data_IF_742248979639
#
_entry.id   IF_742248979639
#
_cell.length_a   1.000
_cell.length_b   1.000
_cell.length_c   1.000
_cell.angle_alpha   90.00
_cell.angle_beta   90.00
_cell.angle_gamma   90.00
#
_symmetry.space_group_name_H-M   'P 1'
#
loop_
_entity.id
_entity.type
_entity.pdbx_description
1 polymer ?
#
# COMPACT_ATOMS: atom_id res chain seq x y z
N UNK A 1 24.54 -4.33 -1.92
CA UNK A 1 23.88 -5.37 -1.55
C UNK A 1 23.63 -6.11 -2.88
N UNK A 2 24.78 -7.32 -2.83
CA UNK A 2 24.33 -8.34 -4.15
C UNK A 2 23.61 -9.56 -3.47
N UNK A 3 21.90 -10.31 -4.09
CA UNK A 3 21.59 -11.19 -3.61
C UNK A 3 22.35 -12.49 -3.90
N UNK A 4 22.22 -13.66 -3.07
CA UNK A 4 22.58 -14.86 -3.83
C UNK A 4 21.50 -15.36 -5.09
N UNK A 5 21.85 -16.13 -6.05
CA UNK A 5 20.90 -16.94 -6.77
C UNK A 5 19.49 -17.44 -6.48
N UNK A 6 20.10 -18.27 -4.89
CA UNK A 6 18.93 -19.39 -4.86
C UNK A 6 18.30 -17.67 -3.94
N UNK A 7 18.84 -17.11 -3.14
CA UNK A 7 17.67 -16.06 -2.91
C UNK A 7 16.74 -15.31 -3.76
N UNK A 8 17.39 -14.83 -5.02
CA UNK A 8 16.70 -14.48 -5.67
C UNK A 8 15.45 -15.13 -6.44
N UNK A 9 15.47 -16.52 -6.55
CA UNK A 9 14.19 -16.88 -7.06
C UNK A 9 13.57 -17.44 -6.08
N UNK A 10 14.06 -17.44 -4.80
CA UNK A 10 13.23 -17.71 -3.83
C UNK A 10 12.17 -16.51 -3.57
N UNK A 11 12.71 -15.55 -3.43
CA UNK A 11 12.04 -14.06 -3.63
C UNK A 11 10.84 -13.75 -4.64
N UNK A 12 11.65 -14.06 -5.86
CA UNK A 12 10.92 -14.05 -7.21
C UNK A 12 9.57 -15.19 -6.94
N UNK A 13 9.86 -16.12 -6.79
CA UNK A 13 8.34 -17.38 -6.26
C UNK A 13 7.60 -17.08 -5.14
N UNK A 14 8.18 -16.18 -4.32
CA UNK A 14 7.43 -15.87 -3.18
C UNK A 14 6.35 -14.41 -3.63
N UNK A 15 6.76 -13.85 -4.69
CA UNK A 15 6.28 -13.01 -5.43
C UNK A 15 5.40 -12.90 -6.30
N UNK A 16 5.37 -14.14 -7.26
CA UNK A 16 4.49 -14.67 -7.95
C UNK A 16 3.69 -15.27 -7.23
N UNK A 17 3.24 -16.30 -6.27
CA UNK A 17 2.62 -16.62 -5.45
C UNK A 17 1.62 -15.76 -4.95
N UNK A 18 2.25 -14.73 -3.88
CA UNK A 18 1.87 -13.21 -4.05
C UNK A 18 0.95 -12.90 -5.09
N UNK A 19 1.43 -12.43 -5.76
CA UNK A 19 0.67 -11.94 -7.07
C UNK A 19 -0.45 -12.76 -6.81
N UNK A 20 -0.39 -13.95 -7.59
CA UNK A 20 -1.45 -14.83 -7.63
C UNK A 20 -3.02 -14.91 -6.82
N UNK A 21 -2.28 -14.84 -5.58
CA UNK A 21 -3.30 -14.90 -3.89
C UNK A 21 -3.93 -13.61 -4.23
N UNK A 22 -3.47 -11.91 -4.26
CA UNK A 22 -4.04 -11.06 -4.59
C UNK A 22 -4.86 -10.72 -6.02
N UNK A 23 -4.40 -11.39 -6.61
CA UNK A 23 -5.44 -11.64 -8.14
C UNK A 23 -6.26 -12.51 -7.90
N UNK A 24 -6.45 -13.87 -6.73
CA UNK A 24 -7.59 -14.32 -6.51
C UNK A 24 -8.66 -13.37 -5.72
N UNK A 25 -7.89 -12.35 -4.74
CA UNK A 25 -8.76 -11.83 -3.54
C UNK A 25 -9.46 -10.45 -4.61
N UNK A 26 -8.68 -9.89 -5.61
CA UNK A 26 -9.44 -9.08 -6.62
C UNK A 26 -10.41 -9.54 -7.59
N UNK A 27 -10.82 -11.09 -7.71
CA UNK A 27 -11.57 -11.82 -8.37
C UNK A 27 -12.66 -11.83 -7.18
N UNK A 28 -12.40 -12.12 -5.80
CA UNK A 28 -13.50 -12.49 -5.06
C UNK A 28 -14.28 -11.09 -4.70
N UNK A 29 -13.39 -9.77 -4.75
CA UNK A 29 -14.11 -8.82 -4.28
C UNK A 29 -14.66 -7.98 -5.56
N UNK A 30 -14.37 -8.14 -6.52
CA UNK A 30 -15.02 -7.80 -7.80
C UNK A 30 -16.38 -8.51 -7.76
N UNK A 31 -16.01 -9.84 -8.07
CA UNK A 31 -17.21 -10.76 -7.82
C UNK A 31 -18.54 -10.11 -7.12
N UNK A 32 -17.58 -10.00 -5.96
CA UNK A 32 -18.86 -9.45 -4.29
C UNK A 32 -19.11 -8.21 -4.86
N UNK A 33 -18.83 -7.10 -5.36
CA UNK A 33 -18.90 -5.94 -5.58
C UNK A 33 -19.72 -5.78 -7.26
N UNK A 34 -19.77 -7.07 -8.05
CA UNK A 34 -20.73 -7.00 -9.60
C UNK A 34 -22.07 -7.63 -9.02
N UNK A 35 -21.94 -8.47 -7.92
CA UNK A 35 -23.02 -8.89 -8.12
C UNK A 35 -24.59 -8.45 -8.11
N UNK A 36 -25.29 -8.34 -8.63
CA UNK A 36 -26.46 -7.52 -9.49
C UNK A 36 -27.13 -7.51 -7.98
N UNK A 37 -26.95 -5.96 -7.45
CA UNK A 37 -27.66 -5.27 -6.67
C UNK A 37 -29.60 -5.76 -6.26
N UNK A 38 -29.86 -6.33 -5.63
CA UNK A 38 -31.32 -7.22 -5.58
C UNK A 38 -31.15 -5.98 -4.62
N UNK A 39 -32.04 -5.07 -4.75
CA UNK A 39 -33.27 -4.70 -4.16
C UNK A 39 -33.85 -3.93 -3.13
N UNK A 40 -32.81 -3.83 -2.15
CA UNK A 40 -32.73 -3.09 -1.08
C UNK A 40 -31.44 -1.85 -0.09
N UNK A 41 -30.49 -1.50 -0.73
CA UNK A 41 -30.00 -0.44 -0.73
C UNK A 41 -30.65 0.86 -0.49
N UNK A 42 -30.54 1.35 0.90
CA UNK A 42 -31.53 2.75 0.87
C UNK A 42 -29.96 3.62 0.45
N UNK A 43 -30.79 4.50 -0.19
CA UNK A 43 -30.13 5.61 -1.40
C UNK A 43 -29.06 6.11 0.25
N UNK A 44 -29.33 6.46 1.08
CA UNK A 44 -28.50 7.40 2.54
C UNK A 44 -27.17 5.81 3.33
N UNK A 45 -27.33 4.59 2.51
CA UNK A 45 -26.28 3.49 2.99
C UNK A 45 -25.41 3.76 2.30
N UNK A 46 -25.73 4.51 0.91
CA UNK A 46 -24.28 4.05 -0.32
C UNK A 46 -23.31 4.78 -0.87
N UNK A 47 -23.13 5.74 0.52
CA UNK A 47 -22.12 7.18 0.47
C UNK A 47 -20.79 7.01 0.66
N UNK A 48 -20.59 5.72 1.83
CA UNK A 48 -19.18 5.79 2.38
C UNK A 48 -18.57 4.10 2.58
N UNK A 49 -19.66 3.23 2.67
CA UNK A 49 -19.04 1.82 2.43
C UNK A 49 -18.85 1.43 0.83
N UNK A 50 -19.49 2.14 -0.10
CA UNK A 50 -19.01 1.89 -1.00
C UNK A 50 -17.99 2.46 -1.85
N UNK A 51 -17.57 3.49 -1.17
CA UNK A 51 -16.59 4.48 -1.67
C UNK A 51 -15.08 3.94 -0.94
N UNK A 52 -15.41 3.45 0.16
CA UNK A 52 -14.22 2.50 0.90
C UNK A 52 -13.89 1.24 0.20
N UNK A 53 -14.69 0.77 -0.89
CA UNK A 53 -14.85 -0.89 -1.19
C UNK A 53 -14.16 -0.17 -2.49
N UNK A 54 -14.74 0.49 -3.18
CA UNK A 54 -13.85 1.08 -4.42
C UNK A 54 -12.35 1.57 -4.20
N UNK A 55 -12.14 2.28 -2.85
CA UNK A 55 -10.65 2.28 -2.71
C UNK A 55 -9.79 1.31 -2.36
N UNK A 56 -10.34 0.11 -2.20
CA UNK A 56 -9.91 -1.42 -2.00
C UNK A 56 -9.22 -1.40 -3.38
N UNK A 57 -10.10 -1.19 -4.45
CA UNK A 57 -9.11 -2.15 -5.45
C UNK A 57 -8.46 -1.42 -6.44
N UNK A 58 -8.16 0.06 -5.83
CA UNK A 58 -6.48 0.48 -6.44
C UNK A 58 -5.11 -0.60 -5.88
N UNK A 59 -5.33 -0.81 -4.32
CA UNK A 59 -4.18 -1.34 -3.67
C UNK A 59 -4.35 -2.95 -4.14
N UNK A 60 -5.20 -3.63 -4.70
CA UNK A 60 -5.52 -4.56 -5.22
C UNK A 60 -5.25 -4.73 -6.94
N UNK A 61 -5.06 -3.71 -7.24
CA UNK A 61 -4.23 -3.69 -9.01
C UNK A 61 -2.81 -3.56 -8.78
N UNK A 62 -2.26 -2.56 -8.02
CA UNK A 62 -1.00 -1.75 -7.89
C UNK A 62 0.10 -2.97 -7.22
N UNK A 63 -0.60 -4.04 -6.16
CA UNK A 63 0.03 -4.96 -5.44
C UNK A 63 0.38 -5.93 -6.38
N UNK A 64 -0.22 -6.49 -7.21
CA UNK A 64 -0.15 -7.36 -8.31
C UNK A 64 1.11 -6.95 -9.21
N UNK A 65 0.84 -5.61 -9.69
CA UNK A 65 1.72 -5.10 -10.65
C UNK A 65 3.21 -4.52 -10.46
N UNK A 66 3.04 -4.42 -9.04
CA UNK A 66 4.40 -3.86 -8.25
C UNK A 66 5.31 -6.06 -7.77
N UNK A 67 4.30 -6.65 -7.81
CA UNK A 67 4.74 -7.56 -7.64
C UNK A 67 5.78 -8.30 -8.57
N UNK A 68 4.91 -8.34 -9.92
CA UNK A 68 5.34 -8.39 -11.33
C UNK A 68 6.46 -7.79 -11.87
N UNK A 69 6.26 -6.41 -11.29
CA UNK A 69 7.75 -5.48 -12.09
C UNK A 69 8.89 -5.63 -11.02
N UNK A 70 8.33 -6.28 -9.72
CA UNK A 70 10.03 -6.66 -9.02
C UNK A 70 10.77 -7.71 -8.74
N UNK A 71 9.38 -8.80 -9.67
CA UNK A 71 9.99 -10.34 -9.98
C UNK A 71 10.77 -9.89 -11.52
N UNK A 72 10.46 -9.45 -12.57
CA UNK A 72 10.71 -9.05 -13.81
C UNK A 72 12.36 -8.72 -13.18
N UNK A 73 12.50 -7.70 -12.30
CA UNK A 73 13.61 -6.78 -11.91
C UNK A 73 14.59 -7.58 -11.01
N UNK A 74 13.92 -8.80 -10.29
CA UNK A 74 15.23 -9.62 -9.59
C UNK A 74 15.45 -10.82 -10.86
N UNK A 75 14.98 -10.94 -11.50
CA UNK A 75 14.97 -11.91 -12.61
C UNK A 75 15.84 -11.81 -13.91
N UNK A 76 15.77 -10.99 -14.13
CA UNK A 76 16.40 -10.06 -15.77
C UNK A 76 17.41 -9.05 -15.25
N UNK A 77 17.42 -8.16 -14.18
CA UNK A 77 17.63 -7.23 -13.65
C UNK A 77 19.60 -7.41 -13.46
N UNK A 78 20.50 -6.72 -13.04
CA UNK A 78 22.04 -6.89 -12.83
C UNK A 78 22.28 -7.31 -11.42
N UNK A 79 21.07 -7.56 -10.82
CA UNK A 79 21.47 -8.07 -9.31
C UNK A 79 21.35 -7.37 -7.98
N UNK A 80 21.30 -6.38 -7.88
CA UNK A 80 21.11 -4.72 -6.73
C UNK A 80 19.35 -4.93 -6.32
N UNK A 81 19.63 -5.00 -4.98
CA UNK A 81 18.26 -5.22 -4.42
C UNK A 81 17.74 -3.61 -4.04
N UNK A 82 18.75 -2.88 -4.26
CA UNK A 82 18.08 -1.32 -4.60
C UNK A 82 18.12 -0.64 -5.75
N UNK A 83 18.33 -1.74 -7.38
CA UNK A 83 18.07 -0.80 -8.51
C UNK A 83 16.57 -1.58 -9.03
N UNK A 84 15.56 -1.43 -8.09
CA UNK A 84 14.55 -1.59 -8.69
C UNK A 84 13.96 -0.37 -9.53
N UNK A 85 13.16 -0.80 -10.67
CA UNK A 85 13.26 -0.10 -11.80
C UNK A 85 11.77 0.99 -11.53
N UNK A 86 12.03 2.26 -12.02
CA UNK A 86 11.12 3.48 -11.98
C UNK A 86 9.77 2.89 -11.87
N UNK A 87 9.34 1.88 -12.56
CA UNK A 87 7.66 1.32 -12.36
C UNK A 87 7.59 0.65 -11.21
N UNK A 88 8.52 -0.28 -10.83
CA UNK A 88 8.14 -0.90 -9.73
C UNK A 88 8.13 0.32 -8.51
N UNK A 89 9.18 1.08 -8.36
CA UNK A 89 8.95 1.91 -7.37
C UNK A 89 7.35 2.85 -7.30
N UNK A 90 7.41 3.16 -8.52
CA UNK A 90 6.15 3.87 -8.33
C UNK A 90 4.79 3.07 -8.32
N UNK A 91 4.63 2.23 -8.58
CA UNK A 91 3.54 1.13 -8.76
C UNK A 91 3.08 0.32 -6.85
N UNK A 92 5.13 0.26 -6.14
CA UNK A 92 4.75 0.17 -5.10
C UNK A 92 4.21 0.95 -4.45
N UNK A 93 4.80 2.30 -4.94
CA UNK A 93 4.16 3.87 -3.80
C UNK A 93 2.58 3.82 -4.26
N UNK A 94 2.37 3.77 -5.30
CA UNK A 94 1.17 4.16 -5.89
C UNK A 94 0.12 2.96 -4.57
N UNK A 95 0.43 1.45 -4.77
CA UNK A 95 0.00 0.39 -3.82
C UNK A 95 -0.55 0.88 -2.47
N UNK A 96 0.94 1.43 -1.79
CA UNK A 96 1.04 1.55 -0.44
C UNK A 96 0.40 2.80 -0.10
N UNK A 97 0.41 4.04 -0.75
CA UNK A 97 -0.02 5.41 -0.60
C UNK A 97 -1.78 5.24 -0.84
N UNK A 98 -2.46 4.17 -1.82
CA UNK A 98 -4.20 4.18 -1.82
C UNK A 98 -4.52 3.08 -0.46
N UNK A 99 -3.46 2.14 0.09
CA UNK A 99 -3.89 1.65 1.17
C UNK A 99 -4.39 2.24 2.53
N UNK A 100 -3.59 3.46 2.65
CA UNK A 100 -4.03 4.27 3.68
C UNK A 100 -5.29 4.82 3.80
N UNK A 101 -5.76 5.34 2.52
CA UNK A 101 -7.52 6.11 2.79
C UNK A 101 -8.51 4.79 2.93
N UNK A 102 -8.01 4.01 2.21
CA UNK A 102 -9.05 2.49 2.23
C UNK A 102 -9.37 1.96 3.78
N UNK A 103 -8.21 2.03 4.52
CA UNK A 103 -7.92 1.75 5.73
C UNK A 103 -8.17 2.84 6.65
N UNK A 104 -8.02 3.63 6.61
CA UNK A 104 -8.90 5.18 7.57
C UNK A 104 -10.04 5.20 7.31
N UNK A 105 -10.70 4.78 6.25
CA UNK A 105 -12.04 4.38 5.77
C UNK A 105 -12.99 3.41 6.15
N UNK A 106 -12.43 2.32 6.33
CA UNK A 106 -12.56 0.82 6.92
C UNK A 106 -12.85 1.57 8.61
N UNK A 107 -11.69 1.96 9.29
CA UNK A 107 -12.16 2.32 10.69
C UNK A 107 -13.17 3.48 10.74
N UNK A 108 -13.27 4.50 9.88
CA UNK A 108 -14.58 5.49 9.73
C UNK A 108 -16.11 4.83 9.59
N UNK A 109 -16.15 3.98 8.52
CA UNK A 109 -17.30 2.85 8.50
C UNK A 109 -17.69 2.32 9.79
N UNK A 110 -16.31 1.51 10.02
CA UNK A 110 -16.40 0.46 12.04
C UNK A 110 -16.92 1.78 13.13
N UNK A 111 -16.72 2.74 13.00
CA UNK A 111 -17.08 3.84 14.12
C UNK A 111 -18.24 4.13 13.63
N UNK A 112 -19.08 4.62 12.69
CA UNK A 112 -20.28 4.86 12.24
C UNK A 112 -21.22 3.47 12.19
N UNK A 113 -20.65 2.33 12.18
CA UNK A 113 -21.56 1.29 12.37
C UNK A 113 -21.54 0.55 14.22
N UNK A 114 -21.73 1.73 15.00
CA UNK A 114 -21.65 1.43 16.17
C UNK A 114 -20.73 0.04 16.50
N UNK A 115 -19.31 0.18 16.35
CA UNK A 115 -18.65 -0.86 16.85
C UNK A 115 -18.45 -0.92 18.08
N UNK A 116 -18.71 -1.65 19.56
CA UNK A 116 -19.08 -1.46 20.86
C UNK A 116 -17.67 -1.16 20.99
N UNK A 117 -17.11 0.04 21.34
CA UNK A 117 -16.00 0.38 22.47
C UNK A 117 -16.09 0.23 23.51
N UNK A 118 -16.44 -0.85 23.64
CA UNK A 118 -16.31 -2.30 25.19
C UNK A 118 -14.69 -2.40 25.72
N UNK A 119 -13.88 -1.67 26.30
CA UNK A 119 -12.84 -1.59 26.91
C UNK A 119 -11.87 -2.95 26.33
N UNK A 120 -12.16 -4.33 25.95
CA UNK A 120 -11.82 -5.19 25.51
C UNK A 120 -10.78 -5.24 24.81
N UNK A 121 -9.89 -5.76 25.33
CA UNK A 121 -8.37 -5.53 23.64
C UNK A 121 -8.58 -6.41 22.84
N UNK A 122 -9.95 -7.32 22.52
CA UNK A 122 -10.20 -8.01 21.79
C UNK A 122 -11.23 -6.67 20.73
N UNK A 123 -11.87 -5.54 20.93
CA UNK A 123 -12.95 -5.24 20.72
C UNK A 123 -12.15 -4.17 19.92
N UNK A 124 -11.09 -3.80 20.05
CA UNK A 124 -9.72 -2.59 19.51
C UNK A 124 -9.19 -3.33 18.35
N UNK A 125 -8.62 -4.50 18.13
CA UNK A 125 -8.28 -5.18 17.21
C UNK A 125 -8.32 -4.53 15.81
N UNK A 126 -9.94 -4.91 15.34
CA UNK A 126 -10.82 -4.29 14.26
C UNK A 126 -10.46 -2.60 13.84
N UNK A 127 -9.81 -2.14 14.44
CA UNK A 127 -9.83 -0.74 14.46
C UNK A 127 -8.22 -0.42 14.89
N UNK A 128 -7.88 -0.79 15.50
CA UNK A 128 -5.90 -0.84 15.89
C UNK A 128 -5.24 -1.00 14.62
N UNK A 129 -5.62 -2.44 14.07
CA UNK A 129 -4.94 -3.19 12.57
C UNK A 129 -5.52 -2.01 11.42
N UNK A 130 -6.18 -1.90 11.49
CA UNK A 130 -6.00 -0.89 9.71
C UNK A 130 -5.13 0.31 10.30
N UNK A 131 -6.00 0.84 11.33
CA UNK A 131 -4.98 2.31 11.91
C UNK A 131 -3.47 1.95 11.65
N UNK A 132 -2.74 1.00 12.33
CA UNK A 132 -1.55 0.36 11.75
C UNK A 132 -1.35 0.21 10.66
N UNK A 133 -2.17 -0.28 9.55
CA UNK A 133 -1.88 -0.59 8.56
C UNK A 133 -2.09 1.01 7.85
N UNK A 134 -2.48 1.65 7.83
CA UNK A 134 -2.48 3.39 7.23
C UNK A 134 -1.32 3.98 7.35
N UNK A 135 -0.58 4.37 8.89
CA UNK A 135 0.34 4.34 9.27
C UNK A 135 1.64 3.75 8.36
N UNK A 136 1.78 2.44 8.79
CA UNK A 136 3.21 2.09 7.62
C UNK A 136 2.68 2.06 6.40
N UNK A 137 1.70 1.94 6.11
CA UNK A 137 1.43 2.19 4.56
C UNK A 137 1.82 3.68 3.64
N UNK A 138 1.54 4.79 4.81
CA UNK A 138 2.08 5.75 4.56
C UNK A 138 3.55 6.07 4.49
N UNK A 139 4.11 5.37 5.84
CA UNK A 139 5.82 5.19 5.69
C UNK A 139 6.20 4.46 4.55
N UNK A 140 6.19 3.50 4.17
CA UNK A 140 6.24 3.03 3.33
C UNK A 140 6.44 3.16 1.70
N UNK A 141 4.98 4.02 1.33
CA UNK A 141 4.71 4.94 0.10
C UNK A 141 5.53 6.02 -0.21
N UNK A 142 5.86 6.36 1.01
CA UNK A 142 7.02 7.64 1.10
C UNK A 142 8.54 7.21 1.16
N UNK A 143 8.85 6.23 1.47
CA UNK A 143 9.84 5.27 1.34
C UNK A 143 10.61 4.61 -0.48
N UNK A 144 9.47 4.39 -0.90
CA UNK A 144 9.25 4.24 -2.32
C UNK A 144 9.85 5.38 -3.16
N UNK A 145 8.66 6.21 -2.69
CA UNK A 145 9.09 8.01 -3.47
C UNK A 145 9.97 8.45 -3.66
N UNK A 146 10.37 8.46 -1.89
CA UNK A 146 12.04 9.13 -2.10
C UNK A 146 12.80 8.57 -2.68
N UNK A 147 12.80 6.96 -2.91
CA UNK A 147 13.81 6.17 -3.92
C UNK A 147 13.64 6.09 -5.07
N UNK A 148 12.62 6.83 -5.74
CA UNK A 148 11.86 6.97 -7.30
C UNK A 148 12.72 8.62 -7.28
N UNK A 149 12.54 9.15 -6.46
CA UNK A 149 12.86 10.51 -6.36
C UNK A 149 14.53 10.69 -6.22
N UNK A 150 15.04 9.63 -5.77
CA UNK A 150 16.56 9.71 -5.59
C UNK A 150 16.77 11.08 -4.44
N UNK A 151 15.57 11.29 -3.28
CA UNK A 151 15.49 11.22 -1.93
C UNK A 151 16.35 11.20 -1.36
N UNK A 152 17.17 11.29 -0.75
CA UNK A 152 17.67 10.83 0.61
C UNK A 152 16.95 11.86 2.00
N UNK A 153 16.57 10.67 2.80
CA UNK A 153 15.55 11.68 3.97
C UNK A 153 16.58 12.57 4.73
N UNK A 154 17.58 13.00 4.77
CA UNK A 154 18.98 13.17 5.17
C UNK A 154 19.46 14.59 3.84
N UNK A 155 19.32 14.55 3.09
CA UNK A 155 19.85 15.80 2.04
C UNK A 155 18.79 16.99 1.87
N UNK A 156 17.96 16.82 2.32
CA UNK A 156 17.30 18.24 2.08
C UNK A 156 16.50 18.73 3.57
N UNK A 157 16.50 18.32 4.56
CA UNK A 157 16.52 19.30 5.92
C UNK A 157 17.33 20.22 6.19
N UNK A 158 18.50 20.28 5.59
CA UNK A 158 19.59 20.99 6.05
C UNK A 158 20.20 21.55 4.92
N UNK A 159 19.72 21.80 3.94
CA UNK A 159 20.69 23.20 3.10
C UNK A 159 20.34 23.93 2.61
N UNK A 160 18.76 24.39 2.65
CA UNK A 160 17.93 25.76 3.06
C UNK A 160 18.23 26.52 4.22
N UNK A 161 18.36 25.83 5.78
CA UNK A 161 19.39 26.06 6.55
C UNK A 161 20.52 26.45 7.13
N UNK A 162 21.39 25.42 6.08
CA UNK A 162 22.86 25.67 6.21
C UNK A 162 23.38 27.01 5.51
N UNK A 163 22.69 27.47 4.24
CA UNK A 163 22.60 28.31 3.05
C UNK A 163 22.46 30.04 3.81
N UNK A 164 21.27 29.79 4.81
CA UNK A 164 21.12 31.23 5.65
C UNK A 164 22.04 31.37 6.37
N UNK A 165 22.78 30.07 7.69
CA UNK A 165 23.67 30.76 8.34
C UNK A 165 25.05 30.90 7.81
N UNK A 166 25.51 30.33 6.04
CA UNK A 166 26.44 30.84 5.27
C UNK A 166 26.95 31.89 4.83
N UNK A 167 25.56 32.01 4.19
CA UNK A 167 25.69 33.80 3.64
C UNK A 167 25.47 34.53 4.54
N UNK A 168 25.54 34.83 6.04
CA UNK A 168 25.60 35.31 7.04
C UNK A 168 26.97 35.94 8.04
N UNK A 169 28.19 35.43 7.14
CA UNK A 169 29.75 35.07 7.61
C UNK A 169 30.36 35.72 6.47
#
# INVERSE_FOLDING_TARGET
MFLSKWTRYGISAFLAVFTVLVLLLLNVVLGLALMPFSAYASPSDLDLSWFANALFLFPLVFFPLASLYLTRDLLFGKGKIFASSKSTLISGAAAFLSLAPAALLFVASSLRDGYPLTLSPSSLIPIVAPMGLAFLSLVVGKILLNEYFGLKWHEHATPHVLKKIRGRR
#
